data_IF_253356042794
#
_entry.id   IF_253356042794
#
_cell.length_a   1.000
_cell.length_b   1.000
_cell.length_c   1.000
_cell.angle_alpha   90.00
_cell.angle_beta   90.00
_cell.angle_gamma   90.00
#
_symmetry.space_group_name_H-M   'P 1'
#
loop_
_entity.id
_entity.type
_entity.pdbx_description
1 polymer ?
#
# COMPACT_ATOMS: atom_id res chain seq x y z
N UNK A 1 0.47 -6.74 -21.67
CA UNK A 1 0.80 -7.62 -20.49
C UNK A 1 0.86 -7.16 -19.12
N UNK A 2 -0.02 -7.51 -17.95
CA UNK A 2 0.09 -7.24 -16.91
C UNK A 2 0.89 -8.58 -16.19
N UNK A 3 1.88 -8.38 -14.60
CA UNK A 3 2.33 -9.23 -13.85
C UNK A 3 1.44 -9.19 -13.06
N UNK A 4 0.94 -10.75 -12.27
CA UNK A 4 0.26 -10.91 -11.20
C UNK A 4 1.35 -10.80 -10.17
N UNK A 5 1.39 -9.95 -9.83
CA UNK A 5 1.60 -9.59 -7.89
C UNK A 5 1.21 -10.89 -7.30
N UNK A 6 1.94 -11.23 -6.23
CA UNK A 6 2.02 -12.93 -5.69
C UNK A 6 3.21 -13.02 -4.60
N UNK A 7 2.27 -13.40 -3.38
CA UNK A 7 3.03 -13.85 -2.15
C UNK A 7 4.02 -14.85 -2.54
N UNK A 8 5.69 -14.77 -1.69
CA UNK A 8 6.76 -15.60 -1.33
C UNK A 8 6.06 -17.14 -1.96
N UNK A 9 5.31 -17.41 -1.00
CA UNK A 9 4.67 -18.91 -0.69
C UNK A 9 4.02 -19.23 -1.97
N UNK A 10 3.12 -18.73 -2.65
CA UNK A 10 2.67 -18.53 -3.80
C UNK A 10 3.65 -19.17 -5.22
N UNK A 11 4.91 -17.75 -5.23
CA UNK A 11 5.98 -17.68 -5.62
C UNK A 11 6.76 -19.27 -6.48
N UNK A 12 6.84 -19.37 -4.60
CA UNK A 12 7.18 -20.89 -4.23
C UNK A 12 6.69 -22.36 -5.10
N UNK A 13 5.68 -22.07 -5.43
CA UNK A 13 4.56 -22.84 -6.20
C UNK A 13 4.36 -22.51 -7.62
N UNK A 14 4.27 -21.54 -8.37
CA UNK A 14 4.15 -21.72 -9.44
C UNK A 14 5.38 -20.86 -10.33
N UNK A 15 6.38 -20.84 -9.23
CA UNK A 15 7.86 -19.98 -9.84
C UNK A 15 9.00 -20.54 -9.56
N UNK A 16 8.80 -22.10 -8.60
CA UNK A 16 10.22 -22.79 -8.93
C UNK A 16 11.42 -21.78 -8.97
N UNK A 17 12.21 -21.47 -7.70
CA UNK A 17 13.75 -21.39 -8.32
C UNK A 17 13.79 -19.97 -8.52
N UNK A 18 12.55 -19.48 -8.61
CA UNK A 18 12.13 -17.52 -8.50
C UNK A 18 13.49 -16.82 -7.76
N UNK A 19 13.62 -17.33 -6.36
CA UNK A 19 14.44 -16.63 -5.77
C UNK A 19 16.33 -16.73 -6.20
N UNK A 20 16.44 -18.10 -6.81
CA UNK A 20 17.94 -17.98 -7.31
C UNK A 20 17.95 -17.53 -8.85
N UNK A 21 17.06 -16.87 -9.38
CA UNK A 21 16.92 -16.80 -10.79
C UNK A 21 17.18 -17.94 -11.71
N UNK A 22 16.87 -18.62 -11.47
CA UNK A 22 17.35 -20.38 -12.20
C UNK A 22 16.33 -20.36 -13.08
N UNK A 23 15.14 -19.55 -13.61
CA UNK A 23 14.65 -19.80 -14.97
C UNK A 23 14.23 -17.76 -15.10
N UNK A 24 14.91 -18.24 -16.85
CA UNK A 24 14.83 -16.82 -17.24
C UNK A 24 13.32 -17.03 -18.58
N UNK A 25 13.37 -16.14 -18.59
CA UNK A 25 12.01 -16.27 -20.00
C UNK A 25 11.35 -14.73 -19.71
N UNK A 26 10.20 -14.08 -20.14
CA UNK A 26 9.39 -12.95 -19.62
C UNK A 26 8.64 -13.34 -18.58
N UNK A 27 8.47 -12.28 -17.86
CA UNK A 27 7.80 -12.40 -16.46
C UNK A 27 6.70 -12.82 -16.68
N UNK A 28 5.96 -13.10 -15.53
CA UNK A 28 4.79 -13.25 -15.55
C UNK A 28 3.95 -12.81 -14.21
N UNK A 29 5.26 -12.72 -13.21
CA UNK A 29 5.07 -12.95 -11.75
C UNK A 29 5.63 -11.49 -11.18
N UNK A 30 5.27 -11.19 -10.03
CA UNK A 30 5.80 -9.77 -9.65
C UNK A 30 5.92 -10.18 -7.97
N UNK A 31 7.06 -10.47 -7.10
CA UNK A 31 7.17 -10.78 -5.93
C UNK A 31 7.64 -9.71 -4.99
N UNK A 32 6.98 -9.32 -4.12
CA UNK A 32 7.69 -7.80 -3.49
C UNK A 32 7.86 -7.87 -2.07
N UNK A 33 9.33 -7.98 -2.12
CA UNK A 33 9.92 -7.99 -0.33
C UNK A 33 10.65 -6.63 -0.02
N UNK A 34 10.85 -6.61 1.59
CA UNK A 34 11.16 -5.12 2.05
C UNK A 34 12.08 -4.68 1.02
N UNK A 35 11.89 -3.41 0.55
CA UNK A 35 12.45 -2.25 -0.26
C UNK A 35 12.46 -3.44 -1.99
N UNK A 36 12.14 -3.97 -2.07
CA UNK A 36 12.61 -4.79 -3.31
C UNK A 36 11.45 -5.49 -4.07
N UNK A 37 11.39 -5.56 -5.22
CA UNK A 37 10.10 -6.08 -6.50
C UNK A 37 11.28 -7.33 -6.53
N UNK A 38 10.93 -8.81 -7.24
CA UNK A 38 11.57 -9.13 -7.85
C UNK A 38 10.51 -9.84 -9.14
N UNK A 39 11.23 -10.24 -9.95
CA UNK A 39 10.20 -10.60 -11.24
C UNK A 39 10.58 -11.84 -11.70
N UNK A 40 9.92 -13.21 -11.80
CA UNK A 40 9.66 -14.13 -11.84
C UNK A 40 8.78 -14.72 -12.95
N UNK A 41 9.75 -15.39 -14.56
CA UNK A 41 11.27 -15.92 -14.18
C UNK A 41 11.79 -14.68 -14.41
N UNK A 42 13.32 -14.52 -14.47
CA UNK A 42 13.77 -13.52 -14.37
C UNK A 42 13.89 -13.25 -15.92
N UNK A 43 13.92 -12.06 -15.87
CA UNK A 43 13.93 -11.14 -17.73
C UNK A 43 15.07 -11.19 -18.46
N UNK A 44 14.77 -12.25 -19.39
CA UNK A 44 15.82 -12.64 -20.38
C UNK A 44 16.22 -11.58 -21.49
N UNK A 45 15.34 -10.78 -21.58
CA UNK A 45 15.47 -9.25 -22.75
C UNK A 45 15.02 -8.08 -21.99
N UNK A 46 15.91 -7.29 -22.64
CA UNK A 46 15.28 -5.83 -21.71
C UNK A 46 13.82 -5.15 -22.02
N UNK A 47 13.16 -4.08 -20.84
CA UNK A 47 11.88 -4.30 -21.30
C UNK A 47 11.46 -3.02 -20.16
N UNK A 48 10.18 -2.33 -20.26
CA UNK A 48 10.03 -1.61 -19.49
C UNK A 48 8.69 -2.16 -18.30
N UNK A 49 8.75 -2.25 -17.14
CA UNK A 49 7.84 -2.06 -16.06
C UNK A 49 7.26 -1.22 -15.55
N UNK A 50 5.81 -0.90 -15.63
CA UNK A 50 4.82 0.10 -15.29
C UNK A 50 4.37 -0.52 -13.76
N UNK A 51 4.92 -0.05 -12.29
CA UNK A 51 4.24 -0.09 -11.27
C UNK A 51 3.71 0.85 -10.42
N UNK A 52 2.28 0.90 -10.32
CA UNK A 52 1.58 1.80 -9.30
C UNK A 52 1.65 1.13 -7.80
N UNK A 53 1.73 2.02 -7.14
CA UNK A 53 1.79 1.87 -5.75
C UNK A 53 1.06 2.92 -4.58
N UNK A 54 0.87 2.65 -2.83
CA UNK A 54 1.23 3.37 -2.27
C UNK A 54 2.07 3.92 -2.13
N UNK A 55 2.40 5.61 -1.94
CA UNK A 55 3.87 6.20 -1.59
C UNK A 55 4.26 6.16 0.14
N UNK A 56 4.48 6.14 0.94
CA UNK A 56 5.04 6.62 1.68
C UNK A 56 4.93 8.18 1.79
N UNK A 57 4.56 8.83 3.10
CA UNK A 57 4.61 10.05 2.97
C UNK A 57 6.06 10.46 2.99
N UNK A 58 6.72 11.74 2.59
CA UNK A 58 7.87 11.98 3.05
C UNK A 58 8.01 12.30 4.51
N UNK A 59 9.30 12.06 4.73
CA UNK A 59 9.64 13.03 6.16
C UNK A 59 9.77 14.41 5.92
N UNK A 60 8.63 14.87 7.28
CA UNK A 60 7.94 16.42 7.00
C UNK A 60 8.37 16.72 8.47
N UNK A 61 10.26 17.22 8.13
CA UNK A 61 10.74 17.42 10.45
C UNK A 61 10.56 18.77 10.17
N UNK A 62 10.77 19.89 9.57
CA UNK A 62 10.64 21.09 9.29
C UNK A 62 9.69 22.28 8.89
N UNK A 63 9.35 23.50 9.70
CA UNK A 63 8.15 23.94 9.20
C UNK A 63 8.04 24.75 8.08
N UNK A 64 9.31 24.48 7.35
CA UNK A 64 8.94 25.05 5.71
C UNK A 64 8.93 23.74 4.67
N UNK A 65 8.89 22.49 4.80
CA UNK A 65 8.36 21.32 4.68
C UNK A 65 7.50 21.52 3.73
N UNK A 66 7.21 21.59 2.18
CA UNK A 66 6.09 21.32 1.76
C UNK A 66 5.62 19.46 1.55
N UNK A 67 3.90 19.00 1.56
CA UNK A 67 3.72 18.31 1.19
C UNK A 67 3.96 17.54 -0.17
N UNK A 68 4.55 16.35 -0.62
CA UNK A 68 4.95 15.53 -1.70
C UNK A 68 3.44 15.77 -3.05
N UNK A 69 2.19 16.47 -2.31
CA UNK A 69 0.98 16.35 -2.71
C UNK A 69 1.27 17.56 -3.77
N UNK A 70 0.15 17.93 -4.76
CA UNK A 70 -0.02 18.46 -5.36
C UNK A 70 -0.96 19.75 -4.92
N UNK A 71 0.01 20.86 -4.95
CA UNK A 71 -0.99 22.27 -4.41
C UNK A 71 -2.27 22.69 -4.42
N UNK A 72 -3.31 22.00 -5.67
CA UNK A 72 -4.01 22.20 -5.92
C UNK A 72 -5.05 21.20 -4.71
N UNK A 73 -4.63 20.23 -4.76
CA UNK A 73 -5.36 19.48 -3.25
C UNK A 73 -5.30 20.11 -1.72
N UNK A 74 -4.20 21.06 -1.63
CA UNK A 74 -3.96 21.31 -0.51
C UNK A 74 -4.97 21.94 0.58
N UNK A 75 -6.06 22.24 -0.23
CA UNK A 75 -7.18 23.07 0.59
C UNK A 75 -7.81 22.25 1.10
N UNK A 76 -7.49 20.73 0.52
CA UNK A 76 -8.53 19.90 1.16
C UNK A 76 -8.33 19.37 2.69
N UNK A 77 -6.98 19.45 2.52
CA UNK A 77 -6.13 19.12 3.70
C UNK A 77 -6.79 19.55 4.99
N UNK A 78 -6.39 20.66 4.94
CA UNK A 78 -7.71 21.41 5.84
C UNK A 78 -8.82 20.49 6.61
N UNK A 79 -9.62 19.27 5.89
CA UNK A 79 -10.64 18.66 6.49
C UNK A 79 -9.91 17.50 7.49
N UNK A 80 -8.37 17.11 6.85
CA UNK A 80 -7.71 15.86 8.39
C UNK A 80 -7.80 17.06 9.64
N UNK A 81 -7.07 18.20 9.44
CA UNK A 81 -6.70 19.04 10.28
C UNK A 81 -7.98 19.37 11.50
N UNK A 82 -9.30 20.09 10.51
CA UNK A 82 -10.53 20.05 10.99
C UNK A 82 -10.84 18.55 12.09
N UNK A 83 -10.94 17.69 11.19
CA UNK A 83 -11.34 16.34 12.24
C UNK A 83 -10.43 16.03 13.14
N UNK A 84 -9.30 16.13 13.12
CA UNK A 84 -8.63 15.73 14.09
C UNK A 84 -9.06 16.96 15.26
N UNK A 85 -8.57 18.41 15.30
CA UNK A 85 -9.00 19.86 16.10
C UNK A 85 -10.34 19.63 16.79
N UNK A 86 -11.47 19.13 15.90
CA UNK A 86 -13.07 18.58 17.02
C UNK A 86 -12.85 17.44 17.34
N UNK A 87 -12.16 16.21 17.52
CA UNK A 87 -11.67 15.26 18.05
C UNK A 87 -11.21 15.35 19.35
N UNK A 88 -10.31 16.21 19.44
CA UNK A 88 -9.92 16.45 21.04
C UNK A 88 -10.85 16.67 22.12
N UNK A 89 -10.83 15.98 22.97
CA UNK A 89 -11.64 16.01 24.34
C UNK A 89 -11.48 17.05 24.76
N UNK A 90 -11.41 18.26 24.79
CA UNK A 90 -11.39 19.67 25.11
C UNK A 90 -13.00 20.34 25.15
N UNK A 91 -12.90 21.34 26.25
CA UNK A 91 -14.43 21.48 27.17
C UNK A 91 -14.66 22.68 25.77
N UNK A 92 -13.99 23.28 25.16
CA UNK A 92 -14.51 24.39 24.34
C UNK A 92 -14.47 24.22 22.98
N UNK A 93 -13.49 23.16 21.81
CA UNK A 93 -13.78 22.75 21.15
C UNK A 93 -13.97 21.61 20.59
N UNK A 94 -14.76 20.63 21.02
CA UNK A 94 -15.12 19.55 20.61
C UNK A 94 -16.44 19.07 20.66
N UNK A 95 -16.10 18.35 19.30
CA UNK A 95 -17.45 18.47 18.49
C UNK A 95 -17.66 17.46 17.41
N UNK A 96 -18.04 16.18 17.95
CA UNK A 96 -17.92 14.62 17.35
C UNK A 96 -18.54 15.03 16.11
N UNK A 97 -19.68 15.74 15.66
CA UNK A 97 -20.15 15.84 14.42
C UNK A 97 -19.70 16.68 13.12
N UNK A 98 -18.98 17.64 13.81
CA UNK A 98 -18.15 18.35 12.69
C UNK A 98 -16.49 17.25 12.84
N UNK A 99 -15.99 17.32 13.89
CA UNK A 99 -15.11 15.85 13.35
C UNK A 99 -15.51 15.07 12.42
N UNK A 100 -16.47 14.23 12.54
CA UNK A 100 -17.02 13.33 11.65
C UNK A 100 -17.55 13.66 10.01
N UNK A 101 -18.25 14.75 10.22
CA UNK A 101 -18.20 15.71 8.82
C UNK A 101 -16.89 15.88 8.19
N UNK A 102 -15.86 16.58 8.61
CA UNK A 102 -14.98 17.06 8.15
C UNK A 102 -14.00 15.62 7.78
N UNK A 103 -13.55 14.22 8.73
CA UNK A 103 -13.51 13.38 8.22
C UNK A 103 -13.83 12.60 6.91
N UNK A 104 -15.36 12.63 6.83
CA UNK A 104 -16.09 12.03 5.58
C UNK A 104 -15.84 12.89 4.68
N UNK A 105 -15.58 14.44 4.34
CA UNK A 105 -15.56 15.19 3.56
C UNK A 105 -13.44 15.03 3.01
N UNK A 106 -12.54 14.63 3.95
CA UNK A 106 -10.89 14.21 3.86
C UNK A 106 -11.61 12.78 2.90
N UNK A 107 -12.37 12.03 3.53
CA UNK A 107 -12.24 10.68 2.56
C UNK A 107 -12.59 10.56 1.42
N UNK A 108 -14.19 11.43 1.18
CA UNK A 108 -14.71 11.74 -0.07
C UNK A 108 -13.58 12.41 -1.17
N UNK A 109 -12.38 12.84 -0.80
CA UNK A 109 -11.61 13.58 -1.70
C UNK A 109 -10.19 12.83 -1.76
N UNK A 110 -9.99 11.99 -0.69
CA UNK A 110 -8.73 11.25 -1.05
C UNK A 110 -8.96 9.98 -0.78
N UNK A 111 -9.69 9.25 -0.94
CA UNK A 111 -10.21 8.06 -0.77
C UNK A 111 -10.12 7.69 1.61
N UNK A 112 -10.68 6.40 1.00
CA UNK A 112 -10.30 6.03 2.29
C UNK A 112 -9.03 5.60 2.63
N UNK A 113 -8.71 6.04 4.26
CA UNK A 113 -7.18 5.33 4.62
C UNK A 113 -6.53 3.81 3.88
N UNK A 114 -5.70 3.58 3.59
CA UNK A 114 -5.10 2.24 3.02
C UNK A 114 -5.46 1.87 4.25
N UNK A 115 -6.39 0.60 4.33
CA UNK A 115 -6.74 -0.62 5.32
C UNK A 115 -5.22 -0.79 6.02
N UNK A 116 -5.17 -1.10 7.22
CA UNK A 116 -4.42 -2.31 8.06
C UNK A 116 -4.64 -3.59 7.01
N UNK A 117 -5.29 -3.79 6.89
CA UNK A 117 -5.50 -5.11 5.61
C UNK A 117 -4.35 -5.21 4.82
N UNK A 118 -3.80 -4.21 3.81
CA UNK A 118 -2.75 -3.90 3.21
C UNK A 118 -2.02 -5.13 3.21
N UNK A 119 -2.01 -6.65 4.00
CA UNK A 119 -0.65 -7.35 4.62
C UNK A 119 -1.94 -8.37 3.89
N UNK A 120 -3.27 -8.18 3.85
CA UNK A 120 -4.37 -9.42 3.98
C UNK A 120 -4.49 -9.17 2.24
N UNK A 121 -4.14 -8.41 2.05
CA UNK A 121 -4.76 -7.98 0.19
C UNK A 121 -3.71 -8.71 -0.49
N UNK A 122 -2.51 -8.63 0.15
CA UNK A 122 -1.10 -9.00 -0.72
C UNK A 122 -1.27 -10.29 -0.63
N UNK A 123 -1.53 -10.71 0.42
CA UNK A 123 -1.33 -12.49 0.86
C UNK A 123 -2.91 -13.67 0.64
N UNK A 124 -3.89 -13.35 -0.12
CA UNK A 124 -4.91 -13.47 -0.26
C UNK A 124 -4.32 -14.99 -0.87
N UNK A 125 -3.48 -14.78 -1.73
CA UNK A 125 -3.18 -15.95 -2.49
C UNK A 125 -2.43 -17.55 -1.94
N UNK A 126 -2.35 -17.03 -0.32
CA UNK A 126 -2.04 -18.35 0.16
C UNK A 126 -3.32 -18.47 0.93
N UNK A 127 -2.96 -20.39 1.04
CA UNK A 127 -4.32 -20.68 1.81
C UNK A 127 -4.16 -20.75 3.28
N UNK A 128 -4.90 -19.86 4.03
CA UNK A 128 -4.80 -19.54 4.55
C UNK A 128 -5.11 -20.64 6.14
N UNK A 129 -4.57 -22.16 6.15
CA UNK A 129 -4.97 -23.30 6.49
C UNK A 129 -3.56 -23.85 7.21
N UNK A 130 -3.91 -23.93 8.38
CA UNK A 130 -3.13 -25.00 9.49
C UNK A 130 -3.62 -26.29 8.99
N UNK A 131 -2.57 -26.92 8.43
CA UNK A 131 -1.82 -28.04 7.84
C UNK A 131 -2.14 -28.90 9.39
N UNK A 132 -3.57 -29.90 9.53
CA UNK A 132 -3.21 -30.72 10.98
C UNK A 132 -2.35 -31.87 9.82
N UNK A 133 -1.35 -31.90 10.82
CA UNK A 133 -0.66 -33.68 10.43
C UNK A 133 -1.19 -34.37 11.50
N UNK A 134 -1.40 -35.45 11.10
CA UNK A 134 -1.78 -36.78 11.69
C UNK A 134 -0.04 -37.59 12.10
N UNK A 135 -0.23 -37.42 13.27
CA UNK A 135 1.21 -38.55 13.58
C UNK A 135 0.87 -39.75 13.70
#
# INVERSE_FOLDING_TARGET
MCLKLVSPEAADVCAPGWRDGAQTGLPVYAVQGDGKLTLAPAPDRDGRLFAGGYCLPRDMAGDGDEPEINSIHHRNLVYWALAEAFGIPDAETFDPQRSESARRRFELYFGLPADSDLRRITREDAPHLNRHFWI
#
